data_IF_128682356929
#
_entry.id   IF_128682356929
#
_cell.length_a   1.000
_cell.length_b   1.000
_cell.length_c   1.000
_cell.angle_alpha   90.00
_cell.angle_beta   90.00
_cell.angle_gamma   90.00
#
_symmetry.space_group_name_H-M   'P 1'
#
loop_
_entity.id
_entity.type
_entity.pdbx_description
1 polymer ?
#
# COMPACT_ATOMS: atom_id res chain seq x y z
N UNK A 1 30.07 -1.46 7.91
CA UNK A 1 28.19 -1.50 8.01
C UNK A 1 27.76 -0.41 8.17
N UNK A 2 28.81 0.63 8.89
CA UNK A 2 27.95 1.89 8.93
C UNK A 2 28.51 2.78 7.91
N UNK A 3 29.47 2.63 7.20
CA UNK A 3 29.70 3.46 5.75
C UNK A 3 27.94 3.35 5.12
N UNK A 4 27.74 1.93 4.82
CA UNK A 4 27.04 1.46 3.79
C UNK A 4 25.52 1.56 4.35
N UNK A 5 25.21 1.53 5.37
CA UNK A 5 23.57 2.04 5.79
C UNK A 5 23.86 3.76 5.61
N UNK A 6 24.48 4.56 6.03
CA UNK A 6 24.80 6.26 5.87
C UNK A 6 24.58 6.19 4.06
N UNK A 7 25.44 5.63 3.60
CA UNK A 7 24.89 5.53 1.66
C UNK A 7 23.79 4.98 1.51
N UNK A 8 23.26 4.13 1.88
CA UNK A 8 21.69 4.29 1.77
C UNK A 8 20.75 5.63 2.34
N UNK A 9 20.92 5.51 3.31
CA UNK A 9 20.27 6.75 4.33
C UNK A 9 20.00 7.66 3.23
N UNK A 10 21.31 8.12 2.51
CA UNK A 10 21.86 9.66 1.89
C UNK A 10 21.16 9.29 0.50
N UNK A 11 20.99 8.06 -0.35
CA UNK A 11 20.73 7.76 -1.44
C UNK A 11 19.24 7.60 -1.23
N UNK A 12 18.42 7.19 0.01
CA UNK A 12 16.59 7.91 0.43
C UNK A 12 16.35 9.64 0.35
N UNK A 13 17.35 10.14 0.63
CA UNK A 13 17.06 11.24 0.52
C UNK A 13 16.42 12.22 -0.95
N UNK A 14 17.05 11.65 -1.77
CA UNK A 14 16.77 12.38 -2.97
C UNK A 14 15.81 11.18 -3.87
N UNK A 15 15.52 10.27 -3.37
CA UNK A 15 14.52 9.10 -3.99
C UNK A 15 13.75 9.56 -3.42
N UNK A 16 13.06 9.81 -1.67
CA UNK A 16 11.87 10.32 -1.36
C UNK A 16 11.60 11.99 -1.62
N UNK A 17 12.50 12.67 -2.12
CA UNK A 17 12.51 13.82 -2.51
C UNK A 17 11.71 13.81 -4.29
N UNK A 18 12.18 12.81 -4.84
CA UNK A 18 11.80 12.49 -6.19
C UNK A 18 10.18 11.94 -6.15
N UNK A 19 9.78 11.28 -5.46
CA UNK A 19 8.91 10.87 -5.23
C UNK A 19 7.77 11.83 -4.81
N UNK A 20 8.03 12.66 -3.77
CA UNK A 20 7.37 13.63 -2.94
C UNK A 20 6.82 14.83 -4.12
N UNK A 21 7.87 14.86 -5.09
CA UNK A 21 7.99 15.94 -6.26
C UNK A 21 6.84 15.54 -7.26
N UNK A 22 6.92 14.37 -7.59
CA UNK A 22 6.42 13.85 -8.82
C UNK A 22 4.73 13.36 -8.32
N UNK A 23 4.61 12.88 -6.98
CA UNK A 23 3.26 12.70 -6.68
C UNK A 23 2.31 14.19 -6.48
N UNK A 24 3.40 15.05 -6.01
CA UNK A 24 2.54 17.00 -5.83
C UNK A 24 2.33 16.69 -7.36
N UNK A 25 2.94 17.23 -7.58
CA UNK A 25 2.74 17.42 -9.55
C UNK A 25 1.72 16.66 -10.31
N UNK A 26 1.27 15.75 -10.15
CA UNK A 26 0.90 14.41 -10.47
C UNK A 26 -0.47 14.79 -9.88
N UNK A 27 -0.50 14.76 -8.73
CA UNK A 27 -1.85 15.27 -7.60
C UNK A 27 -2.69 16.78 -8.95
N UNK A 28 -1.90 17.46 -8.41
CA UNK A 28 -1.70 18.56 -9.40
C UNK A 28 -2.50 19.18 -11.18
N UNK A 29 -1.62 17.80 -11.61
CA UNK A 29 -1.99 17.83 -13.10
C UNK A 29 -3.55 17.09 -12.94
N UNK A 30 -3.79 16.03 -12.39
CA UNK A 30 -5.17 15.16 -12.50
C UNK A 30 -6.39 16.15 -12.85
N UNK A 31 -7.20 15.88 -13.47
CA UNK A 31 -8.70 16.58 -13.55
C UNK A 31 -9.36 16.52 -12.30
N UNK A 32 -9.50 17.92 -12.21
CA UNK A 32 -10.31 18.00 -10.92
C UNK A 32 -9.69 18.32 -9.45
N UNK A 33 -10.42 18.89 -8.85
CA UNK A 33 -9.73 19.27 -7.45
C UNK A 33 -10.22 18.70 -6.38
N UNK A 34 -9.21 18.43 -4.93
CA UNK A 34 -9.90 17.80 -4.08
C UNK A 34 -11.16 18.34 -3.22
N UNK A 35 -12.14 18.92 -4.03
CA UNK A 35 -13.49 19.68 -3.36
C UNK A 35 -14.50 19.43 -4.59
N UNK A 36 -13.54 19.39 -5.67
CA UNK A 36 -14.81 18.85 -6.91
C UNK A 36 -15.53 17.52 -6.45
N UNK A 37 -16.67 17.67 -5.78
CA UNK A 37 -18.01 16.69 -4.92
C UNK A 37 -18.44 16.29 -6.29
N UNK A 38 -19.42 15.30 -6.56
CA UNK A 38 -20.62 14.67 -6.77
C UNK A 38 -21.93 16.25 -6.75
N UNK A 39 -21.92 16.59 -5.83
CA UNK A 39 -22.14 17.71 -5.23
C UNK A 39 -21.99 18.95 -5.75
N UNK A 40 -22.48 19.99 -6.23
CA UNK A 40 -21.49 21.45 -6.87
C UNK A 40 -21.76 21.88 -5.52
N UNK A 41 -20.57 22.52 -5.13
CA UNK A 41 -20.31 23.51 -3.96
C UNK A 41 -20.47 24.95 -4.31
N UNK A 42 -21.12 25.72 -3.56
CA UNK A 42 -21.11 26.84 -4.10
C UNK A 42 -20.04 27.89 -4.44
N UNK A 43 -19.64 28.92 -5.39
CA UNK A 43 -18.45 28.79 -6.05
C UNK A 43 -17.63 29.78 -4.78
N UNK A 44 -18.10 30.60 -4.26
CA UNK A 44 -17.76 31.53 -2.84
C UNK A 44 -17.76 30.80 -1.79
N UNK A 45 -17.93 29.24 -1.57
CA UNK A 45 -17.27 28.63 -0.08
C UNK A 45 -16.26 27.61 -0.77
N UNK A 46 -16.48 27.43 -1.95
CA UNK A 46 -15.21 27.03 -2.99
C UNK A 46 -13.66 27.56 -2.76
N UNK A 47 -13.91 28.87 -3.22
CA UNK A 47 -12.67 29.84 -3.31
C UNK A 47 -12.43 30.57 -1.65
N UNK A 48 -13.16 29.93 -0.58
CA UNK A 48 -12.93 30.23 0.73
C UNK A 48 -11.63 28.56 1.04
N UNK A 49 -12.41 27.65 0.67
CA UNK A 49 -11.72 26.40 1.23
C UNK A 49 -10.38 26.06 0.86
N UNK A 50 -10.28 26.74 -0.54
CA UNK A 50 -9.16 26.89 -1.50
C UNK A 50 -8.23 27.44 -0.76
N UNK A 51 -8.57 29.21 -0.48
CA UNK A 51 -7.75 29.95 0.47
C UNK A 51 -7.27 29.64 1.92
N UNK A 52 -8.05 28.58 2.56
CA UNK A 52 -8.22 28.08 3.69
C UNK A 52 -6.78 27.04 3.74
N UNK A 53 -6.97 25.91 2.88
CA UNK A 53 -5.67 25.02 2.26
C UNK A 53 -4.53 25.74 1.83
N UNK A 54 -4.95 26.97 1.35
CA UNK A 54 -3.62 27.24 0.41
C UNK A 54 -3.09 27.48 -0.92
N UNK A 55 -4.34 26.68 -1.61
CA UNK A 55 -4.95 25.86 -3.00
C UNK A 55 -4.75 27.15 -3.95
N UNK A 56 -4.60 28.47 -3.55
CA UNK A 56 -5.17 29.07 -4.49
C UNK A 56 -3.63 30.06 -4.31
N UNK A 57 -2.36 29.66 -4.14
CA UNK A 57 -1.31 29.91 -4.28
C UNK A 57 -0.71 29.53 -5.89
N UNK A 58 0.20 30.28 -6.09
CA UNK A 58 1.10 29.62 -7.13
C UNK A 58 1.48 28.62 -6.93
N UNK A 59 1.71 27.13 -7.81
CA UNK A 59 2.22 26.26 -7.49
C UNK A 59 3.50 25.78 -6.84
N UNK A 60 4.53 26.48 -7.26
CA UNK A 60 5.97 26.66 -6.63
C UNK A 60 5.96 27.08 -4.91
N UNK A 61 5.13 27.85 -4.28
CA UNK A 61 4.81 28.42 -2.85
C UNK A 61 3.95 26.59 -2.25
N UNK A 62 2.56 26.64 -2.91
CA UNK A 62 2.16 25.21 -2.99
C UNK A 62 3.48 24.31 -2.32
N UNK A 63 4.10 24.10 -3.67
CA UNK A 63 5.34 22.77 -3.39
C UNK A 63 6.32 23.02 -1.72
N UNK A 64 6.85 24.38 -2.01
CA UNK A 64 7.87 24.71 -0.95
C UNK A 64 6.79 25.22 0.65
N UNK A 65 5.76 25.18 0.79
CA UNK A 65 4.89 24.53 1.78
C UNK A 65 4.75 23.48 2.45
N UNK A 66 4.23 22.49 0.94
CA UNK A 66 4.48 21.20 1.42
C UNK A 66 5.46 20.36 1.81
N UNK A 67 7.16 20.81 1.14
CA UNK A 67 8.27 20.03 1.25
C UNK A 67 8.68 20.88 2.82
N UNK A 68 8.35 21.99 2.92
CA UNK A 68 8.67 22.89 4.32
C UNK A 68 7.92 22.02 5.46
N UNK A 69 6.55 21.78 5.43
CA UNK A 69 5.66 20.72 6.32
C UNK A 69 6.04 19.35 6.31
N UNK A 70 6.63 18.62 5.24
CA UNK A 70 6.89 17.36 5.24
C UNK A 70 8.10 17.18 6.28
N UNK A 71 9.47 18.52 6.29
CA UNK A 71 10.24 18.22 6.51
C UNK A 71 10.48 18.32 8.10
N UNK A 72 9.30 18.52 8.27
CA UNK A 72 8.84 19.07 10.26
C UNK A 72 7.87 17.92 10.89
N UNK A 73 7.77 16.89 9.60
CA UNK A 73 7.18 15.78 10.12
C UNK A 73 5.29 16.01 9.73
N UNK A 74 4.87 16.75 9.26
CA UNK A 74 3.47 17.62 9.37
C UNK A 74 3.28 17.10 7.77
N UNK A 75 2.08 16.17 7.89
CA UNK A 75 1.71 15.61 6.62
C UNK A 75 0.22 16.25 6.05
N UNK A 76 0.05 17.56 7.26
CA UNK A 76 -1.05 18.23 6.98
C UNK A 76 -2.65 17.58 7.13
N UNK A 77 -3.87 18.29 7.00
CA UNK A 77 -5.14 17.38 6.75
C UNK A 77 -5.41 16.69 5.50
N UNK A 78 -6.54 15.97 5.91
CA UNK A 78 -7.23 14.99 5.00
C UNK A 78 -8.11 15.88 4.17
N UNK A 79 -7.78 16.23 2.50
CA UNK A 79 -8.87 16.62 1.78
C UNK A 79 -9.57 15.38 1.51
N UNK A 80 -9.82 14.47 2.21
CA UNK A 80 -10.48 13.54 1.72
C UNK A 80 -11.75 12.83 3.08
N UNK A 81 -11.13 13.14 4.14
CA UNK A 81 -11.53 13.01 5.98
C UNK A 81 -11.32 14.34 6.56
N UNK A 82 -13.03 15.21 6.38
CA UNK A 82 -12.67 16.66 7.06
C UNK A 82 -12.31 16.31 8.40
N UNK A 83 -11.77 16.99 8.94
CA UNK A 83 -11.27 16.94 10.62
C UNK A 83 -9.92 15.57 10.66
N UNK A 84 -9.48 14.89 9.93
CA UNK A 84 -8.31 14.07 10.33
C UNK A 84 -7.37 14.61 10.16
N UNK A 85 -6.35 14.42 10.64
CA UNK A 85 -5.30 14.67 10.01
C UNK A 85 -4.31 13.06 9.21
N UNK A 86 -3.60 13.64 7.85
CA UNK A 86 -2.95 12.16 6.99
C UNK A 86 -2.38 11.73 8.41
N UNK A 87 -1.44 11.91 9.30
CA UNK A 87 -0.94 11.35 10.19
C UNK A 87 -1.42 10.14 10.89
N UNK A 88 -2.51 10.97 11.40
CA UNK A 88 -3.47 9.58 12.41
C UNK A 88 -4.47 9.03 11.19
N UNK A 89 -4.49 9.38 9.76
CA UNK A 89 -4.95 8.18 9.33
C UNK A 89 -4.24 7.03 8.78
N UNK A 90 -2.67 7.26 8.88
CA UNK A 90 -1.93 6.62 8.79
C UNK A 90 -1.42 5.81 9.81
N UNK A 91 -1.49 6.17 10.67
CA UNK A 91 -0.77 5.78 12.29
C UNK A 91 -2.32 4.84 12.87
N UNK A 92 -3.48 4.76 12.08
CA UNK A 92 -4.49 3.91 12.10
C UNK A 92 -4.57 2.62 11.39
N UNK A 93 -4.46 2.84 10.13
CA UNK A 93 -4.03 1.86 9.04
C UNK A 93 -2.99 1.00 9.17
N UNK A 94 -1.73 1.80 9.52
CA UNK A 94 -0.59 0.94 9.28
C UNK A 94 -0.06 -0.42 10.33
N UNK A 95 -0.63 -0.57 11.49
CA UNK A 95 -0.49 -1.42 11.54
C UNK A 95 -1.26 -2.66 11.21
N UNK A 96 -2.65 -2.72 10.78
CA UNK A 96 -2.96 -3.38 9.81
C UNK A 96 -2.23 -3.45 8.67
N UNK A 97 -1.92 -2.83 7.95
CA UNK A 97 -1.00 -3.04 7.03
C UNK A 97 0.65 -3.57 7.15
N UNK A 98 0.57 -3.72 8.38
CA UNK A 98 2.42 -3.99 8.88
C UNK A 98 1.77 -5.53 9.15
N UNK A 99 0.96 -5.70 9.74
CA UNK A 99 0.53 -7.22 10.15
C UNK A 99 0.43 -8.17 8.68
N UNK A 100 -0.25 -7.27 8.37
CA UNK A 100 -0.50 -8.10 6.50
C UNK A 100 0.20 -8.24 6.39
N UNK A 101 1.16 -7.45 5.97
CA UNK A 101 2.50 -7.35 4.97
C UNK A 101 3.53 -8.76 5.52
N UNK A 102 3.95 -8.34 7.01
CA UNK A 102 4.54 -9.46 7.87
C UNK A 102 4.32 -11.33 7.89
N UNK A 103 2.58 -11.25 7.81
CA UNK A 103 2.02 -12.61 7.63
C UNK A 103 2.48 -13.06 6.41
N UNK A 104 2.34 -11.80 5.41
CA UNK A 104 2.09 -13.05 3.99
C UNK A 104 3.73 -12.93 3.58
N UNK A 105 4.75 -12.34 4.01
CA UNK A 105 6.09 -12.48 3.70
C UNK A 105 6.32 -14.02 4.98
N UNK A 106 5.59 -14.05 5.74
CA UNK A 106 6.25 -15.14 6.55
C UNK A 106 5.65 -16.43 5.71
N UNK A 107 4.35 -16.36 5.12
CA UNK A 107 4.22 -17.26 4.33
C UNK A 107 5.01 -17.86 3.61
N UNK A 108 5.39 -16.30 2.32
CA UNK A 108 6.19 -16.54 1.28
C UNK A 108 7.54 -17.18 1.73
N UNK A 109 8.53 -16.89 2.50
CA UNK A 109 9.15 -17.34 2.90
C UNK A 109 9.43 -19.03 3.98
N UNK A 110 8.02 -19.53 4.36
CA UNK A 110 7.74 -20.31 4.87
C UNK A 110 7.78 -21.52 3.82
N UNK A 111 6.86 -20.68 2.63
CA UNK A 111 6.01 -22.25 1.59
C UNK A 111 7.52 -21.94 0.34
N UNK A 112 8.04 -20.34 -0.04
CA UNK A 112 8.69 -20.24 -1.29
C UNK A 112 10.17 -20.96 -0.52
N UNK A 113 11.06 -20.75 0.31
CA UNK A 113 12.20 -20.68 0.14
C UNK A 113 12.01 -22.62 0.44
N UNK A 114 11.68 -23.27 1.35
CA UNK A 114 12.03 -24.80 1.58
C UNK A 114 11.41 -25.40 -0.34
N UNK A 115 10.86 -24.92 -0.65
CA UNK A 115 10.19 -25.36 -1.97
C UNK A 115 11.31 -24.49 -3.17
N UNK A 116 12.07 -23.46 -3.15
CA UNK A 116 13.37 -23.53 -3.79
C UNK A 116 14.35 -23.87 -3.30
N UNK A 117 14.67 -24.61 -1.84
CA UNK A 117 15.66 -25.45 -1.49
C UNK A 117 15.76 -26.33 -2.22
N UNK A 118 14.32 -27.26 -2.38
CA UNK A 118 14.42 -28.32 -2.53
C UNK A 118 14.51 -28.74 -4.33
N UNK A 119 13.40 -27.66 -4.63
CA UNK A 119 13.68 -28.00 -6.31
C UNK A 119 15.73 -27.40 -6.53
N UNK A 120 16.18 -26.75 -5.91
CA UNK A 120 17.69 -26.50 -6.61
C UNK A 120 18.38 -27.89 -6.04
N UNK A 121 18.38 -28.50 -5.18
CA UNK A 121 19.27 -29.65 -4.78
C UNK A 121 18.70 -30.83 -5.44
N UNK A 122 17.33 -30.68 -5.81
CA UNK A 122 16.76 -32.33 -7.23
C UNK A 122 16.62 -31.96 -8.69
N UNK A 123 17.37 -30.78 -9.27
CA UNK A 123 17.50 -30.32 -10.64
C UNK A 123 17.11 -31.39 -11.38
N UNK A 124 16.13 -30.94 -12.28
CA UNK A 124 15.82 -32.08 -13.24
C UNK A 124 14.70 -33.22 -13.16
N UNK A 125 14.02 -32.82 -11.63
CA UNK A 125 13.37 -34.39 -11.17
C UNK A 125 12.16 -33.75 -11.00
N UNK A 126 11.06 -34.79 -10.77
CA UNK A 126 9.80 -34.27 -10.44
C UNK A 126 9.65 -32.93 -8.99
N UNK A 127 10.98 -33.19 -7.77
CA UNK A 127 10.71 -32.58 -7.25
C UNK A 127 11.36 -31.21 -7.20
N UNK A 128 11.99 -30.75 -8.63
CA UNK A 128 11.54 -29.59 -9.07
C UNK A 128 10.69 -29.13 -9.75
N UNK A 129 10.72 -29.91 -11.13
CA UNK A 129 9.36 -29.28 -11.79
C UNK A 129 8.11 -29.00 -10.63
N UNK A 130 7.87 -29.92 -10.06
CA UNK A 130 6.35 -29.90 -8.87
C UNK A 130 6.46 -28.39 -8.56
N UNK A 131 7.48 -28.29 -7.69
CA UNK A 131 7.05 -26.90 -6.91
C UNK A 131 6.92 -26.01 -7.70
N UNK A 132 7.92 -25.42 -8.50
CA UNK A 132 7.90 -24.67 -9.86
C UNK A 132 6.89 -24.33 -10.54
N UNK A 133 6.08 -25.66 -10.82
CA UNK A 133 5.38 -25.47 -11.55
C UNK A 133 3.65 -24.56 -10.46
N UNK A 134 3.66 -24.78 -9.35
CA UNK A 134 2.82 -24.18 -8.22
C UNK A 134 3.11 -23.33 -8.16
N UNK A 135 4.61 -22.92 -8.07
CA UNK A 135 4.89 -21.20 -7.82
C UNK A 135 4.68 -20.62 -9.15
N UNK A 136 4.73 -20.85 -10.07
CA UNK A 136 4.11 -20.09 -11.22
C UNK A 136 2.71 -20.09 -11.76
N UNK A 137 1.80 -21.07 -11.08
CA UNK A 137 0.72 -20.73 -11.27
C UNK A 137 -0.06 -19.34 -9.87
N UNK A 138 1.06 -19.68 -8.74
CA UNK A 138 0.48 -18.33 -8.09
C UNK A 138 1.19 -17.31 -8.46
N UNK A 139 1.89 -17.14 -9.23
CA UNK A 139 2.61 -15.75 -9.82
C UNK A 139 1.91 -15.60 -10.65
N UNK A 140 1.04 -16.32 -11.68
CA UNK A 140 0.43 -15.93 -12.68
C UNK A 140 -0.91 -15.76 -12.76
N UNK A 141 -1.36 -16.14 -11.34
CA UNK A 141 -2.88 -15.40 -11.11
C UNK A 141 -2.96 -14.24 -10.56
N UNK A 142 -3.50 -13.61 -10.63
CA UNK A 142 -3.99 -12.11 -10.49
C UNK A 142 -4.56 -12.13 -9.44
N UNK A 143 -3.74 -11.15 -7.90
CA UNK A 143 -4.47 -11.03 -6.89
C UNK A 143 -5.50 -11.25 -6.63
N UNK A 144 -5.78 -10.15 -7.34
CA UNK A 144 -7.40 -9.59 -7.52
C UNK A 144 -8.94 -11.05 -7.84
N UNK A 145 -8.37 -12.12 -8.66
CA UNK A 145 -8.70 -13.56 -8.88
C UNK A 145 -8.30 -14.63 -7.75
N UNK A 146 -7.47 -14.48 -7.27
CA UNK A 146 -6.86 -15.43 -6.04
C UNK A 146 -7.58 -15.29 -4.61
N UNK A 147 -7.48 -13.82 -4.60
CA UNK A 147 -8.28 -13.40 -3.30
C UNK A 147 -9.50 -13.45 -2.47
N UNK A 148 -10.62 -13.07 -4.35
CA UNK A 148 -12.12 -13.78 -4.28
C UNK A 148 -12.19 -15.03 -4.02
N UNK A 149 -11.87 -15.97 -5.20
CA UNK A 149 -11.49 -17.11 -4.98
C UNK A 149 -11.09 -18.22 -3.98
N UNK A 150 -10.11 -17.69 -2.77
CA UNK A 150 -9.72 -18.19 -1.70
C UNK A 150 -11.27 -17.98 -0.53
N UNK A 151 -11.85 -16.56 -1.31
CA UNK A 151 -12.91 -16.69 0.07
C UNK A 151 -13.92 -17.13 -0.25
N UNK A 152 -14.34 -17.11 -1.57
CA UNK A 152 -15.47 -17.92 -1.87
C UNK A 152 -15.40 -19.81 -1.52
N UNK A 153 -14.34 -20.17 -2.10
CA UNK A 153 -14.21 -21.37 -1.00
C UNK A 153 -13.96 -22.02 0.14
N UNK A 154 -13.12 -21.04 0.87
CA UNK A 154 -12.80 -21.31 2.26
C UNK A 154 -14.07 -19.97 3.03
N UNK A 155 -14.01 -19.67 2.52
CA UNK A 155 -15.58 -18.74 3.60
C UNK A 155 -16.66 -19.11 3.31
N UNK A 156 -17.54 -18.77 2.33
CA UNK A 156 -18.58 -18.96 1.55
C UNK A 156 -19.00 -20.37 1.42
N UNK A 157 -18.16 -21.11 1.08
CA UNK A 157 -18.17 -23.12 0.77
C UNK A 157 -17.82 -23.58 1.82
N UNK A 158 -16.86 -23.41 2.43
CA UNK A 158 -16.53 -24.42 3.69
C UNK A 158 -17.09 -23.72 5.26
N UNK A 159 -17.10 -22.25 5.01
CA UNK A 159 -17.80 -21.72 6.19
C UNK A 159 -16.37 -21.86 7.39
N UNK A 160 -15.27 -21.91 7.52
CA UNK A 160 -14.03 -21.74 8.26
C UNK A 160 -13.29 -20.49 8.21
N UNK A 161 -13.75 -19.42 7.83
CA UNK A 161 -13.00 -17.81 7.76
C UNK A 161 -14.24 -16.99 7.30
N UNK A 162 -14.35 -15.65 8.44
CA UNK A 162 -14.75 -14.75 7.96
C UNK A 162 -14.99 -14.27 6.77
N UNK A 163 -15.84 -13.84 5.80
CA UNK A 163 -15.66 -13.31 4.46
C UNK A 163 -15.17 -11.98 4.10
N UNK A 164 -15.73 -11.48 5.19
CA UNK A 164 -14.74 -9.73 5.66
C UNK A 164 -14.86 -9.88 6.95
N UNK A 165 -13.82 -8.37 7.47
CA UNK A 165 -13.98 -8.35 8.54
C UNK A 165 -12.56 -7.96 8.67
N UNK A 166 -11.86 -7.24 10.33
CA UNK A 166 -10.86 -7.36 10.84
C UNK A 166 -10.73 -7.81 12.44
N UNK A 167 -11.90 -8.56 12.72
CA UNK A 167 -12.20 -8.77 14.50
C UNK A 167 -11.56 -9.99 15.01
N UNK A 168 -11.09 -11.00 14.31
CA UNK A 168 -10.42 -11.78 14.55
C UNK A 168 -9.07 -12.25 14.09
N UNK A 169 -8.31 -13.15 14.37
CA UNK A 169 -6.58 -13.38 13.82
C UNK A 169 -7.33 -14.45 12.70
N UNK A 170 -8.52 -15.18 12.45
CA UNK A 170 -8.42 -15.73 11.57
C UNK A 170 -8.71 -14.89 10.34
N UNK A 171 -9.00 -13.67 10.46
CA UNK A 171 -9.61 -12.66 9.61
C UNK A 171 -7.92 -12.63 8.57
N UNK A 172 -7.04 -12.68 8.91
CA UNK A 172 -5.90 -12.49 8.33
C UNK A 172 -5.24 -13.30 7.89
N UNK A 173 -5.81 -14.62 8.01
CA UNK A 173 -5.11 -15.64 7.18
C UNK A 173 -5.26 -15.59 5.23
N UNK A 174 -6.78 -15.49 5.23
CA UNK A 174 -7.25 -15.71 3.81
C UNK A 174 -6.00 -14.58 2.98
N UNK A 175 -6.63 -13.10 3.43
CA UNK A 175 -5.34 -12.07 2.63
C UNK A 175 -4.45 -12.37 2.28
N UNK A 176 -3.49 -12.71 3.53
CA UNK A 176 -1.80 -13.12 3.80
C UNK A 176 -1.29 -14.17 2.88
N UNK A 177 -2.53 -14.63 2.76
CA UNK A 177 -2.07 -15.98 1.76
C UNK A 177 -2.22 -15.54 0.40
N UNK A 178 -3.30 -15.08 0.22
CA UNK A 178 -3.82 -13.83 -1.29
C UNK A 178 -2.24 -13.34 -1.60
N UNK A 179 -1.62 -12.41 -0.61
CA UNK A 179 -0.27 -11.71 -0.99
C UNK A 179 1.31 -12.69 -0.70
N UNK A 180 1.11 -13.60 -0.14
CA UNK A 180 2.23 -14.55 0.05
C UNK A 180 2.33 -15.52 -0.85
N UNK A 181 1.04 -15.78 -1.70
CA UNK A 181 1.62 -16.80 -2.84
C UNK A 181 1.86 -16.05 -4.34
N UNK A 182 1.70 -14.55 -3.78
CA UNK A 182 2.35 -13.56 -5.50
C UNK A 182 3.51 -13.48 -5.24
#
# INVERSE_FOLDING_TARGET
MAKFILGRILQAIPTLFIIAALTFFMTRMAPGGPFDSEKPIPEEIKERIEAHYGLNKPLHEQFLLYIGNLLQGDLGPSFKYIGWEVSELIAQAFPVSAQLGLCSLAIALALGLPAGIVAALRKNSPWDYVPMSIAMLGICLPTFVLGPALILLFSTKLGWFSPMGWYSMSDIILPSLTLGLF
#
